data_IF_955083030447
#
_entry.id   IF_955083030447
#
_cell.length_a   1.000
_cell.length_b   1.000
_cell.length_c   1.000
_cell.angle_alpha   90.00
_cell.angle_beta   90.00
_cell.angle_gamma   90.00
#
_symmetry.space_group_name_H-M   'P 1'
#
loop_
_entity.id
_entity.type
_entity.pdbx_description
1 polymer ?
#
# COMPACT_ATOMS: atom_id res chain seq x y z
N UNK A 1 -4.75 11.97 -5.46
CA UNK A 1 -5.75 10.43 -5.10
C UNK A 1 -3.94 9.43 -5.14
N UNK A 2 -3.68 8.25 -4.49
CA UNK A 2 -2.89 7.68 -3.71
C UNK A 2 -2.98 5.99 -3.24
N UNK A 3 -2.11 5.27 -3.91
CA UNK A 3 -2.34 3.92 -3.34
C UNK A 3 -1.15 3.29 -3.57
N UNK A 4 -0.77 3.00 -2.01
CA UNK A 4 0.63 2.46 -1.55
C UNK A 4 0.69 1.07 -1.63
N UNK A 5 1.90 0.57 -1.90
CA UNK A 5 2.86 -0.38 -1.30
C UNK A 5 4.05 -0.12 -0.86
N UNK A 6 4.42 0.01 0.53
CA UNK A 6 5.86 0.41 0.39
C UNK A 6 6.55 -0.83 1.41
N UNK A 7 7.94 -0.97 1.11
CA UNK A 7 8.33 -2.13 1.79
C UNK A 7 9.44 -0.98 2.77
N UNK A 8 8.88 -0.87 4.05
CA UNK A 8 10.14 -0.81 4.94
C UNK A 8 11.37 -1.78 5.40
N UNK A 9 12.13 -1.35 4.78
CA UNK A 9 13.84 -1.48 5.27
C UNK A 9 13.50 -2.10 6.64
N UNK A 10 14.72 -2.69 7.28
CA UNK A 10 15.00 -3.02 8.20
C UNK A 10 16.64 -3.15 8.49
N UNK A 11 17.20 -3.15 9.91
CA UNK A 11 18.88 -3.92 9.92
C UNK A 11 18.76 -5.52 9.59
N UNK A 12 19.62 -5.72 9.06
CA UNK A 12 20.09 -7.08 8.50
C UNK A 12 19.72 -8.36 9.88
N UNK A 13 19.03 -9.20 9.11
CA UNK A 13 18.52 -10.18 10.11
C UNK A 13 16.79 -9.98 10.83
N UNK A 14 16.29 -8.48 10.53
CA UNK A 14 15.48 -8.53 11.38
C UNK A 14 14.12 -8.25 9.99
N UNK A 15 12.74 -9.48 10.43
CA UNK A 15 11.94 -8.93 9.71
C UNK A 15 11.53 -7.84 8.78
N UNK A 16 11.65 -7.60 7.33
CA UNK A 16 10.79 -6.27 7.18
C UNK A 16 9.39 -5.98 7.13
N UNK A 17 8.91 -5.06 7.40
CA UNK A 17 8.04 -4.47 7.77
C UNK A 17 6.98 -3.51 6.26
N UNK A 18 5.78 -4.06 5.93
CA UNK A 18 5.14 -4.25 4.58
C UNK A 18 4.00 -3.08 4.97
N UNK A 19 3.92 -1.87 4.20
CA UNK A 19 2.54 -1.21 4.42
C UNK A 19 1.93 -0.93 3.29
N UNK A 20 0.88 -0.88 3.25
CA UNK A 20 -0.19 -0.31 2.30
C UNK A 20 -1.29 1.26 2.95
N UNK A 21 -1.21 2.22 1.96
CA UNK A 21 -1.67 3.69 1.95
C UNK A 21 -2.58 3.73 1.06
N UNK A 22 -3.75 4.46 1.48
CA UNK A 22 -4.42 5.61 0.63
C UNK A 22 -4.59 7.02 0.84
N UNK A 23 -4.84 7.75 -0.27
CA UNK A 23 -4.75 8.89 -0.09
C UNK A 23 -6.00 9.55 -1.18
N UNK A 24 -6.70 10.30 -1.03
CA UNK A 24 -8.16 10.15 -1.66
C UNK A 24 -7.50 12.35 -1.71
N UNK A 25 -8.55 12.53 -2.84
CA UNK A 25 -8.63 14.08 -3.05
C UNK A 25 -7.51 15.07 -2.67
N UNK A 26 -6.07 14.36 -2.96
CA UNK A 26 -5.04 15.41 -2.61
C UNK A 26 -4.94 15.30 -1.05
N UNK A 27 -5.59 14.76 0.20
CA UNK A 27 -4.87 14.60 0.74
C UNK A 27 -3.89 14.17 1.54
N UNK A 28 -2.66 15.13 2.19
CA UNK A 28 -1.50 14.63 2.55
C UNK A 28 -0.93 14.13 3.83
N UNK A 29 -2.36 14.81 4.65
CA UNK A 29 -2.78 15.09 5.93
C UNK A 29 -2.87 14.37 6.78
N UNK A 30 -3.76 12.92 6.32
CA UNK A 30 -3.97 12.04 7.03
C UNK A 30 -4.00 10.94 6.16
N UNK A 31 -2.68 10.17 6.60
CA UNK A 31 -2.75 8.37 5.94
C UNK A 31 -3.69 7.67 6.49
N UNK A 32 -3.86 6.39 5.70
CA UNK A 32 -4.82 4.97 6.33
C UNK A 32 -4.15 4.04 5.97
N UNK A 33 -2.93 4.02 6.65
CA UNK A 33 -2.08 2.86 6.75
C UNK A 33 -2.44 1.97 7.21
N UNK A 34 -2.17 0.48 7.04
CA UNK A 34 -2.11 -0.75 7.35
C UNK A 34 -0.42 -1.19 7.35
N UNK A 35 -0.57 -1.66 8.39
CA UNK A 35 1.19 -2.49 8.51
C UNK A 35 1.01 -3.69 8.64
N UNK A 36 1.80 -4.83 8.04
CA UNK A 36 1.68 -6.54 8.15
C UNK A 36 3.57 -6.89 8.56
N UNK A 37 3.46 -8.05 8.76
CA UNK A 37 4.82 -8.72 8.26
C UNK A 37 3.93 -9.77 7.59
N UNK A 38 4.61 -10.17 6.07
CA UNK A 38 4.92 -11.28 5.37
C UNK A 38 4.79 -12.70 5.95
N UNK A 39 4.13 -13.34 4.99
CA UNK A 39 4.37 -15.23 5.34
C UNK A 39 5.43 -15.75 5.20
N UNK A 40 6.31 -14.35 4.14
CA UNK A 40 7.62 -14.73 3.67
C UNK A 40 8.60 -14.37 3.70
N UNK A 41 9.81 -14.49 2.97
CA UNK A 41 11.48 -13.17 2.95
C UNK A 41 11.17 -12.87 1.84
N UNK A 42 10.34 -11.42 1.79
CA UNK A 42 10.47 -10.79 0.20
C UNK A 42 11.53 -10.28 -0.26
N UNK A 43 12.69 -10.70 0.21
CA UNK A 43 14.27 -10.68 -0.45
C UNK A 43 14.66 -12.04 -0.98
N UNK A 44 14.09 -13.03 -0.58
CA UNK A 44 14.60 -14.27 -1.29
C UNK A 44 13.89 -14.73 -2.85
N UNK A 45 12.69 -14.35 -3.28
CA UNK A 45 11.88 -14.71 -3.95
C UNK A 45 11.49 -13.37 -5.00
N UNK A 46 10.79 -13.86 -6.12
CA UNK A 46 9.77 -13.23 -6.23
C UNK A 46 8.48 -13.37 -5.63
N UNK A 47 7.79 -12.15 -6.01
CA UNK A 47 6.26 -12.44 -5.33
C UNK A 47 5.56 -11.04 -6.10
N UNK A 48 4.29 -11.21 -6.69
CA UNK A 48 3.57 -10.72 -7.55
C UNK A 48 2.61 -9.39 -5.94
N UNK A 49 3.06 -8.02 -6.48
CA UNK A 49 1.80 -7.01 -5.66
C UNK A 49 1.29 -6.39 -6.67
N UNK A 50 -0.36 -6.31 -6.28
CA UNK A 50 -0.96 -5.94 -7.44
C UNK A 50 -2.11 -5.22 -6.50
N UNK A 51 -2.75 -4.13 -7.19
CA UNK A 51 -3.74 -3.72 -6.93
C UNK A 51 -5.17 -3.68 -7.93
N UNK A 52 -6.06 -4.11 -7.40
CA UNK A 52 -7.36 -4.43 -8.28
C UNK A 52 -7.93 -2.85 -7.69
N UNK A 53 -8.30 -2.00 -8.82
CA UNK A 53 -8.97 -0.50 -8.36
C UNK A 53 -10.32 -0.28 -9.02
N UNK A 54 -11.36 -0.77 -9.00
CA UNK A 54 -12.85 -0.19 -9.33
C UNK A 54 -13.56 0.29 -8.95
N UNK A 55 -14.50 1.27 -9.69
CA UNK A 55 -15.58 2.29 -9.09
C UNK A 55 -16.11 1.99 -7.35
N UNK A 56 -15.95 0.59 -7.17
CA UNK A 56 -16.69 0.08 -6.39
C UNK A 56 -15.99 -0.36 -4.91
N UNK A 57 -14.80 -0.69 -5.34
CA UNK A 57 -13.66 -1.16 -4.31
C UNK A 57 -12.48 -1.07 -4.71
N UNK A 58 -11.30 -1.45 -3.54
CA UNK A 58 -10.10 -1.11 -4.35
C UNK A 58 -9.34 -1.99 -3.08
N UNK A 59 -8.49 -3.78 -3.84
CA UNK A 59 -8.71 -4.69 -3.08
C UNK A 59 -6.50 -4.63 -3.48
N UNK A 60 -5.81 -4.99 -2.50
CA UNK A 60 -4.48 -5.15 -2.34
C UNK A 60 -4.09 -6.41 -2.21
N UNK A 61 -3.11 -7.11 -3.22
CA UNK A 61 -2.80 -8.68 -3.27
C UNK A 61 -1.89 -9.07 -3.14
N UNK A 62 -0.89 -10.01 -2.76
CA UNK A 62 -0.03 -10.75 -2.32
C UNK A 62 0.19 -11.66 -2.90
N UNK A 63 0.90 -11.89 -4.68
CA UNK A 63 0.07 -13.01 -5.23
C UNK A 63 -0.87 -13.01 -5.79
N UNK A 64 -2.12 -14.64 -4.90
CA UNK A 64 -3.43 -14.41 -5.08
C UNK A 64 -4.27 -13.94 -3.81
N UNK A 65 -3.50 -13.90 -2.56
CA UNK A 65 -3.82 -13.30 -1.63
C UNK A 65 -4.56 -12.23 -1.36
N UNK A 66 -5.18 -11.92 -1.01
CA UNK A 66 -6.18 -10.34 -0.57
C UNK A 66 -5.48 -10.25 0.92
N UNK A 67 -5.08 -9.07 0.61
CA UNK A 67 -4.40 -8.57 2.27
C UNK A 67 -5.20 -7.38 2.25
N UNK A 68 -5.58 -6.64 2.01
CA UNK A 68 -6.14 -5.52 2.19
C UNK A 68 -7.78 -4.94 1.47
N UNK A 69 -9.08 -4.77 1.76
CA UNK A 69 -10.02 -4.58 0.76
C UNK A 69 -10.33 -3.04 1.26
N UNK A 70 -10.40 -1.94 0.68
CA UNK A 70 -11.51 -0.95 0.85
C UNK A 70 -12.64 -1.04 0.01
N UNK A 71 -13.88 -1.18 0.72
CA UNK A 71 -15.10 -1.21 -0.38
C UNK A 71 -15.40 0.29 -0.17
N UNK A 72 -15.92 1.12 -1.18
CA UNK A 72 -16.16 2.42 -1.22
C UNK A 72 -17.75 2.40 -0.37
N UNK A 73 -17.98 3.78 0.34
CA UNK A 73 -18.84 4.20 0.99
C UNK A 73 -19.34 5.57 0.80
N UNK A 74 -20.43 6.12 0.68
CA UNK A 74 -20.90 7.04 0.45
C UNK A 74 -19.92 8.27 1.41
N UNK A 75 -19.86 8.17 2.51
CA UNK A 75 -19.21 8.50 3.60
C UNK A 75 -18.05 9.16 3.42
N UNK A 76 -17.35 8.21 2.44
CA UNK A 76 -15.83 8.51 2.52
C UNK A 76 -15.50 9.43 1.66
N UNK A 77 -16.72 10.21 0.82
CA UNK A 77 -16.44 11.17 -0.13
C UNK A 77 -15.41 11.25 -0.70
N UNK A 78 -14.56 12.39 -0.52
CA UNK A 78 -13.23 12.55 -1.49
C UNK A 78 -12.50 11.53 -1.08
N UNK A 79 -12.08 10.88 0.10
CA UNK A 79 -11.10 9.78 0.50
C UNK A 79 -11.30 8.76 -0.23
N UNK A 80 -11.89 8.45 -0.91
CA UNK A 80 -11.44 7.18 -2.00
C UNK A 80 -10.92 7.71 -3.15
N UNK A 81 -10.16 7.11 -3.52
CA UNK A 81 -9.02 7.47 -4.86
C UNK A 81 -10.51 7.06 -6.16
N UNK A 82 -10.36 8.02 -6.97
CA UNK A 82 -11.43 8.21 -7.82
C UNK A 82 -11.09 9.06 -9.66
N UNK A 83 -10.12 9.35 -9.79
CA UNK A 83 -9.28 10.56 -10.48
C UNK A 83 -8.05 9.45 -10.99
N UNK A 84 -8.48 9.98 -12.35
CA UNK A 84 -7.18 8.89 -13.05
C UNK A 84 -5.58 8.84 -12.36
N UNK A 85 -4.77 7.79 -12.40
CA UNK A 85 -3.60 7.85 -11.72
C UNK A 85 -2.22 7.19 -12.98
N UNK A 86 -1.01 7.25 -12.18
CA UNK A 86 0.14 6.60 -13.02
C UNK A 86 0.59 5.96 -12.16
N UNK A 87 0.90 4.87 -12.83
CA UNK A 87 2.06 3.42 -11.88
C UNK A 87 2.92 4.41 -11.72
N UNK A 88 4.17 4.00 -10.26
CA UNK A 88 5.25 4.74 -9.97
C UNK A 88 5.92 3.59 -9.25
N UNK A 89 7.24 3.22 -9.02
CA UNK A 89 8.00 2.39 -7.92
C UNK A 89 9.21 3.35 -8.14
N UNK A 90 9.61 3.62 -6.63
CA UNK A 90 10.84 4.51 -6.84
C UNK A 90 11.27 3.41 -5.39
N UNK A 91 12.55 3.72 -5.23
CA UNK A 91 13.49 3.56 -4.05
C UNK A 91 13.99 4.93 -3.60
N UNK A 92 13.93 4.93 -2.22
CA UNK A 92 14.43 6.06 -1.57
C UNK A 92 14.73 6.05 -0.24
N UNK A 93 15.33 7.07 0.53
CA UNK A 93 15.84 7.33 1.64
C UNK A 93 14.60 7.42 2.55
N UNK A 94 13.97 6.77 3.46
CA UNK A 94 13.03 7.10 4.41
C UNK A 94 13.30 7.19 6.02
N UNK A 95 14.48 7.50 6.07
CA UNK A 95 15.21 7.16 7.93
C UNK A 95 14.37 7.49 8.50
N UNK A 96 13.67 8.90 8.19
CA UNK A 96 13.07 9.60 9.63
C UNK A 96 11.91 8.85 10.36
N UNK A 97 10.96 7.66 9.74
CA UNK A 97 10.09 6.84 10.15
C UNK A 97 9.74 5.50 9.24
N UNK A 98 10.87 5.15 8.57
CA UNK A 98 10.61 3.81 7.97
C UNK A 98 11.05 2.79 8.69
N UNK A 99 12.14 2.78 9.90
CA UNK A 99 12.47 1.95 10.57
C UNK A 99 12.81 1.82 11.86
#
# INVERSE_FOLDING_TARGET
DEMDFEFLGNVEGKPWRFQTNLYGNGSTSRGREERYRLWFDPSKEFHRYSILWTPDNIIFYIDEVPIREVVRREEMGGDFPSKPMSLYATIWNGDDWAT
#
